data_IF_989629868574
#
_entry.id   IF_989629868574
#
_cell.length_a   1.000
_cell.length_b   1.000
_cell.length_c   1.000
_cell.angle_alpha   90.00
_cell.angle_beta   90.00
_cell.angle_gamma   90.00
#
_symmetry.space_group_name_H-M   'P 1'
#
loop_
_entity.id
_entity.type
_entity.pdbx_description
1 polymer ?
#
# COMPACT_ATOMS: atom_id res chain seq x y z
N UNK A 1 6.76 -5.83 -20.52
CA UNK A 1 6.44 -4.29 -20.09
C UNK A 1 5.47 -3.82 -20.97
N UNK A 2 4.23 -4.59 -21.19
CA UNK A 2 3.63 -3.00 -21.89
C UNK A 2 2.56 -2.73 -20.63
N UNK A 3 2.27 -3.07 -19.73
CA UNK A 3 1.76 -2.11 -18.43
C UNK A 3 2.14 -1.30 -17.40
N UNK A 4 3.48 -0.77 -18.27
CA UNK A 4 4.48 0.11 -17.47
C UNK A 4 3.86 1.65 -17.23
N UNK A 5 2.49 2.11 -17.80
CA UNK A 5 1.84 3.10 -18.05
C UNK A 5 1.12 2.67 -16.64
N UNK A 6 0.22 1.49 -16.66
CA UNK A 6 -0.74 1.48 -15.91
C UNK A 6 -0.62 1.14 -14.30
N UNK A 7 1.34 0.68 -14.16
CA UNK A 7 1.65 0.69 -12.69
C UNK A 7 2.07 2.31 -12.50
N UNK A 8 2.64 3.13 -13.18
CA UNK A 8 2.78 4.19 -12.99
C UNK A 8 1.61 5.29 -12.71
N UNK A 9 0.40 5.08 -13.17
CA UNK A 9 -1.09 5.63 -12.49
C UNK A 9 -1.35 4.78 -11.42
N UNK A 10 -0.89 3.82 -10.78
CA UNK A 10 -1.81 3.20 -9.61
C UNK A 10 -0.33 4.03 -8.41
N UNK A 11 0.40 4.07 -8.66
CA UNK A 11 1.64 4.37 -7.78
C UNK A 11 1.11 6.23 -8.16
N UNK A 12 1.08 6.76 -8.78
CA UNK A 12 1.11 8.10 -8.97
C UNK A 12 -0.34 8.66 -8.31
N UNK A 13 -1.37 7.40 -8.28
CA UNK A 13 -2.76 7.71 -7.68
C UNK A 13 -2.72 7.16 -6.01
N UNK A 14 -1.62 6.22 -5.98
CA UNK A 14 -1.39 6.02 -4.26
C UNK A 14 -0.57 7.01 -3.79
N UNK A 15 0.48 7.61 -3.98
CA UNK A 15 0.72 7.92 -3.40
C UNK A 15 0.52 10.14 -3.57
N UNK A 16 -0.27 10.25 -4.43
CA UNK A 16 -1.21 11.51 -4.31
C UNK A 16 -2.23 11.30 -3.38
N UNK A 17 -2.62 10.01 -3.09
CA UNK A 17 -3.64 9.85 -1.83
C UNK A 17 -3.24 9.74 0.15
N UNK A 18 -1.85 9.25 -0.70
CA UNK A 18 -0.89 9.10 0.50
C UNK A 18 -0.57 10.34 1.40
N UNK A 19 -0.32 11.28 -0.09
CA UNK A 19 0.33 12.52 0.81
C UNK A 19 -0.68 12.86 1.40
N UNK A 20 -1.93 12.98 0.40
CA UNK A 20 -2.76 14.16 1.17
C UNK A 20 -3.30 13.55 2.47
N UNK A 21 -3.21 12.56 2.42
CA UNK A 21 -4.01 11.94 4.30
C UNK A 21 -3.06 12.50 4.75
N UNK A 22 -1.79 12.08 4.45
CA UNK A 22 -0.59 12.28 5.67
C UNK A 22 -0.64 13.31 6.01
N UNK A 23 -0.51 14.86 5.18
CA UNK A 23 -0.14 16.09 5.33
C UNK A 23 -1.78 16.22 6.21
N UNK A 24 -3.09 16.32 5.90
CA UNK A 24 -4.18 16.10 6.47
C UNK A 24 -4.39 15.85 8.32
N UNK A 25 -3.85 14.38 7.83
CA UNK A 25 -3.66 13.80 9.41
C UNK A 25 -2.54 14.28 10.41
N UNK A 26 -1.05 15.02 9.97
CA UNK A 26 -0.27 15.57 10.26
C UNK A 26 -0.52 17.10 11.19
N UNK A 27 -1.77 17.82 10.33
CA UNK A 27 -1.85 19.16 10.76
C UNK A 27 -3.15 18.90 11.68
N UNK A 28 -3.71 17.91 11.98
CA UNK A 28 -4.86 17.30 12.76
C UNK A 28 -6.35 18.08 11.87
N UNK A 29 -6.41 17.84 10.38
CA UNK A 29 -7.33 18.50 9.94
C UNK A 29 -8.35 17.53 9.83
N UNK A 30 -8.18 16.88 9.77
CA UNK A 30 -8.87 15.54 9.94
C UNK A 30 -8.71 14.68 11.36
N UNK A 31 -9.88 14.16 11.93
CA UNK A 31 -9.64 13.36 13.24
C UNK A 31 -9.43 12.05 13.15
N UNK A 32 -8.21 11.01 13.27
CA UNK A 32 -7.69 10.26 13.20
C UNK A 32 -8.16 9.33 14.34
N UNK A 33 -8.85 8.06 14.02
CA UNK A 33 -9.44 7.23 15.41
C UNK A 33 -7.99 6.17 14.61
N UNK A 34 -7.21 6.19 15.50
CA UNK A 34 -6.04 5.23 15.68
C UNK A 34 -6.04 3.59 15.24
N UNK A 35 -7.08 3.29 16.06
CA UNK A 35 -7.62 2.07 16.10
C UNK A 35 -8.13 1.55 15.06
N UNK A 36 -9.17 2.53 14.04
CA UNK A 36 -9.59 1.64 13.01
C UNK A 36 -8.51 1.94 12.21
N UNK A 37 -7.38 3.04 11.77
CA UNK A 37 -6.43 2.85 10.86
C UNK A 37 -5.59 1.83 11.01
N UNK A 38 -5.55 1.28 12.46
CA UNK A 38 -4.75 0.61 12.38
C UNK A 38 -4.93 -0.79 12.23
N UNK A 39 -6.72 -1.18 11.97
CA UNK A 39 -7.18 -2.20 11.77
C UNK A 39 -7.21 -2.10 9.85
N UNK A 40 -7.59 -0.96 9.51
CA UNK A 40 -7.91 -0.96 7.80
C UNK A 40 -6.44 -1.13 7.41
N UNK A 41 -5.59 -1.38 7.74
CA UNK A 41 -4.34 -1.18 7.26
C UNK A 41 -3.91 -2.45 7.09
N UNK A 42 -3.69 -3.56 7.62
CA UNK A 42 -3.77 -4.83 7.39
C UNK A 42 -4.92 -5.58 7.16
N UNK A 43 -6.09 -5.29 6.94
CA UNK A 43 -7.57 -5.57 6.43
C UNK A 43 -8.00 -5.48 4.75
N UNK A 44 -7.05 -4.41 4.16
CA UNK A 44 -7.12 -3.37 2.89
C UNK A 44 -6.00 -4.53 2.57
N UNK A 45 -4.51 -4.64 2.81
CA UNK A 45 -3.41 -5.70 2.86
C UNK A 45 -4.21 -6.73 2.55
N UNK A 46 -4.80 -7.58 3.37
CA UNK A 46 -5.61 -9.29 2.85
C UNK A 46 -6.57 -8.97 2.36
N UNK A 47 -7.31 -7.54 2.07
CA UNK A 47 -8.35 -8.61 1.06
C UNK A 47 -7.52 -8.05 -0.71
N UNK A 48 -6.32 -7.63 -0.62
CA UNK A 48 -6.32 -7.55 -2.20
C UNK A 48 -5.02 -8.77 -2.37
N UNK A 49 -4.69 -9.42 -1.19
CA UNK A 49 -4.07 -10.77 -1.15
C UNK A 49 -5.12 -11.71 -1.02
N UNK A 50 -5.54 -11.76 -0.58
CA UNK A 50 -7.18 -13.05 -1.24
C UNK A 50 -7.77 -12.60 -2.54
N UNK A 51 -7.50 -11.53 -3.25
CA UNK A 51 -8.17 -10.71 -4.13
C UNK A 51 -7.04 -11.40 -5.45
N UNK A 52 -5.64 -11.46 -5.52
CA UNK A 52 -5.25 -11.84 -6.21
C UNK A 52 -4.97 -13.24 -5.98
N UNK A 53 -4.95 -14.23 -5.47
CA UNK A 53 -4.81 -15.52 -5.10
C UNK A 53 -5.82 -16.23 -6.02
N UNK A 54 -7.32 -15.77 -6.11
CA UNK A 54 -8.74 -16.25 -6.83
C UNK A 54 -8.71 -15.74 -7.88
N UNK A 55 -8.01 -14.60 -8.19
CA UNK A 55 -8.13 -14.37 -9.60
C UNK A 55 -6.93 -14.23 -10.32
N UNK A 56 -5.46 -15.06 -10.04
CA UNK A 56 -4.46 -15.35 -10.50
C UNK A 56 -4.41 -16.38 -12.12
N UNK A 57 -4.51 -15.41 -13.05
CA UNK A 57 -4.41 -15.87 -14.19
C UNK A 57 -5.86 -15.63 -15.11
N UNK A 58 -6.55 -15.22 -14.46
CA UNK A 58 -7.63 -14.77 -14.46
C UNK A 58 -7.72 -12.92 -15.68
N UNK A 59 -6.82 -13.08 -16.50
CA UNK A 59 -6.56 -11.39 -17.25
C UNK A 59 -7.42 -11.19 -17.89
N UNK A 60 -8.84 -10.83 -17.70
CA UNK A 60 -9.76 -10.24 -18.49
C UNK A 60 -9.92 -8.63 -18.71
N UNK A 61 -9.92 -8.48 -19.95
CA UNK A 61 -10.01 -7.04 -20.31
C UNK A 61 -10.99 -6.16 -20.00
N UNK A 62 -11.37 -5.97 -19.19
CA UNK A 62 -12.64 -5.41 -18.46
C UNK A 62 -12.22 -4.35 -18.31
N UNK A 63 -13.20 -2.67 -18.52
CA UNK A 63 -13.11 -1.80 -18.56
C UNK A 63 -13.44 -1.30 -17.21
N UNK A 64 -14.19 -1.62 -17.04
CA UNK A 64 -15.14 -1.91 -15.59
C UNK A 64 -14.15 -2.61 -13.93
N UNK A 65 -12.94 -2.78 -14.29
CA UNK A 65 -12.36 -3.80 -13.47
C UNK A 65 -11.45 -1.50 -13.27
N UNK A 66 -11.18 -1.72 -14.47
CA UNK A 66 -9.81 -0.24 -14.23
C UNK A 66 -10.03 0.83 -13.43
N UNK A 67 -11.69 1.31 -13.32
CA UNK A 67 -12.22 2.50 -12.71
C UNK A 67 -12.02 1.46 -10.77
N UNK A 68 -12.81 0.46 -10.65
CA UNK A 68 -12.63 0.46 -9.17
C UNK A 68 -10.83 -0.19 -8.94
N UNK A 69 -10.04 -0.69 -9.93
CA UNK A 69 -8.53 -0.29 -8.96
C UNK A 69 -8.18 0.89 -9.22
N UNK A 70 -8.58 2.14 -9.93
CA UNK A 70 -7.86 3.42 -9.68
C UNK A 70 -9.10 3.99 -8.11
N UNK A 71 -9.77 3.78 -8.01
CA UNK A 71 -10.85 3.96 -6.77
C UNK A 71 -10.29 3.24 -5.65
N UNK A 72 -9.80 2.18 -5.36
CA UNK A 72 -9.26 1.38 -4.48
C UNK A 72 -7.61 1.02 -4.50
N UNK A 73 -6.86 1.71 -5.41
CA UNK A 73 -5.68 2.62 -5.14
C UNK A 73 -5.57 3.72 -4.23
N UNK A 74 -6.65 4.50 -4.35
CA UNK A 74 -7.00 6.18 -4.29
C UNK A 74 -7.15 5.52 -2.85
N UNK A 75 -7.92 4.65 -2.53
CA UNK A 75 -8.22 4.68 -0.60
C UNK A 75 -6.96 4.30 0.23
N UNK A 76 -6.39 2.96 -0.87
CA UNK A 76 -5.32 2.28 -0.18
C UNK A 76 -4.50 3.76 0.26
N UNK A 77 -4.15 4.48 -0.74
CA UNK A 77 -3.06 5.76 -0.27
C UNK A 77 -3.46 6.37 0.95
N UNK A 78 -5.25 6.89 1.00
CA UNK A 78 -5.55 7.71 1.99
C UNK A 78 -5.42 6.80 3.08
N UNK A 79 -5.76 5.65 3.37
CA UNK A 79 -5.39 4.81 4.44
C UNK A 79 -4.01 4.65 5.34
N UNK A 80 -3.30 3.83 4.20
CA UNK A 80 -1.74 3.99 4.70
C UNK A 80 -1.39 5.68 5.06
N UNK A 81 -1.77 6.68 4.44
CA UNK A 81 -0.88 7.76 5.20
C UNK A 81 -1.65 8.39 5.86
N UNK A 82 -2.89 8.30 6.17
CA UNK A 82 -3.61 8.73 7.59
C UNK A 82 -2.76 7.10 9.07
N UNK A 83 -2.19 6.16 8.44
CA UNK A 83 -1.36 5.39 9.50
C UNK A 83 -0.14 6.21 9.75
N UNK A 84 0.53 6.82 8.61
CA UNK A 84 2.21 7.70 8.88
C UNK A 84 1.74 8.74 9.36
N UNK A 85 0.36 9.68 9.42
CA UNK A 85 0.38 10.35 9.56
C UNK A 85 0.74 10.15 11.55
N UNK A 86 -0.09 9.37 11.98
CA UNK A 86 -0.27 9.11 13.46
C UNK A 86 1.31 9.02 13.78
N UNK A 87 1.91 8.42 13.30
CA UNK A 87 4.07 7.91 13.23
C UNK A 87 4.36 8.88 13.25
N UNK A 88 4.18 9.71 12.39
CA UNK A 88 4.53 11.60 12.21
C UNK A 88 4.98 12.54 12.96
N UNK A 89 3.41 11.94 13.87
CA UNK A 89 3.07 13.07 14.89
C UNK A 89 3.50 12.81 16.17
N UNK A 90 3.83 11.45 15.90
CA UNK A 90 4.52 10.93 17.43
C UNK A 90 6.04 11.62 17.25
N UNK A 91 6.47 11.00 15.76
CA UNK A 91 7.80 11.56 15.49
C UNK A 91 8.22 12.91 15.61
N UNK A 92 7.75 14.17 14.91
CA UNK A 92 7.86 15.34 14.88
C UNK A 92 7.72 16.29 16.53
N UNK A 93 7.09 15.52 17.68
CA UNK A 93 6.92 16.07 18.79
C UNK A 93 6.75 17.49 19.05
N UNK A 94 7.65 18.48 19.55
CA UNK A 94 7.18 19.49 19.44
C UNK A 94 8.25 20.68 18.53
N UNK A 95 9.02 19.53 17.52
CA UNK A 95 9.59 20.86 16.50
C UNK A 95 9.38 21.93 15.77
N UNK A 96 9.96 22.94 15.97
CA UNK A 96 9.39 24.33 15.49
C UNK A 96 9.07 24.41 14.17
N UNK A 97 9.75 23.62 13.17
CA UNK A 97 9.84 23.20 11.79
C UNK A 97 9.03 22.15 11.33
N UNK A 98 7.87 21.62 11.63
CA UNK A 98 7.23 20.75 10.98
C UNK A 98 6.87 20.52 9.83
N UNK A 99 7.29 21.35 8.80
CA UNK A 99 6.48 21.53 7.65
C UNK A 99 7.85 21.06 6.75
N UNK A 100 9.21 21.43 7.19
CA UNK A 100 10.42 20.54 7.01
C UNK A 100 10.81 19.27 7.00
N UNK A 101 10.50 18.66 8.72
CA UNK A 101 10.38 17.31 8.70
C UNK A 101 9.23 16.37 8.44
N UNK A 102 8.19 16.68 7.73
CA UNK A 102 7.09 16.37 7.24
C UNK A 102 7.91 15.85 5.21
N UNK A 103 7.98 17.21 5.06
CA UNK A 103 8.85 16.51 3.84
C UNK A 103 9.50 15.89 3.56
N UNK A 104 10.69 15.83 4.46
CA UNK A 104 11.96 14.72 4.52
C UNK A 104 11.41 13.41 5.08
N UNK A 105 10.30 13.24 6.10
CA UNK A 105 9.36 12.16 5.94
C UNK A 105 8.73 11.43 4.58
N UNK A 106 7.88 12.24 4.15
CA UNK A 106 7.60 12.03 3.25
C UNK A 106 8.20 11.99 1.72
N UNK A 107 9.53 12.06 1.62
CA UNK A 107 10.51 12.07 0.64
C UNK A 107 11.08 10.73 0.92
N UNK A 108 11.15 10.65 2.05
CA UNK A 108 11.28 9.20 2.33
C UNK A 108 10.75 7.46 2.86
N UNK A 109 9.76 8.25 2.64
CA UNK A 109 8.45 6.92 2.76
C UNK A 109 8.24 6.73 0.89
N UNK A 110 8.33 7.47 0.50
CA UNK A 110 7.99 7.69 -1.39
C UNK A 110 9.20 7.18 -1.91
N UNK A 111 10.81 7.26 -1.57
CA UNK A 111 11.85 6.40 -1.74
C UNK A 111 11.40 5.08 -1.04
N UNK A 112 11.39 4.49 -0.13
CA UNK A 112 11.19 3.33 0.53
C UNK A 112 10.38 2.36 -0.72
N UNK A 113 9.04 2.99 -1.18
CA UNK A 113 8.22 2.43 -1.79
C UNK A 113 8.96 2.37 -3.00
N UNK A 114 9.68 3.58 -3.74
CA UNK A 114 10.11 3.04 -4.83
C UNK A 114 10.91 1.82 -5.19
N UNK A 115 11.93 2.12 -4.12
CA UNK A 115 13.00 0.69 -3.79
C UNK A 115 12.06 -0.18 -3.28
N UNK A 116 11.05 -0.29 -3.18
CA UNK A 116 10.16 -2.02 -2.43
C UNK A 116 9.74 -2.28 -3.80
N UNK A 117 9.16 -1.36 -5.10
CA UNK A 117 8.46 -1.74 -5.81
C UNK A 117 9.47 -2.25 -6.76
N UNK A 118 10.99 -2.10 -6.74
CA UNK A 118 11.57 -2.73 -7.55
C UNK A 118 12.72 -3.96 -7.18
N UNK A 119 12.74 -3.78 -5.98
CA UNK A 119 13.05 -5.27 -5.24
C UNK A 119 11.85 -5.87 -5.72
N UNK A 120 10.82 -6.02 -5.37
CA UNK A 120 9.50 -6.69 -6.03
C UNK A 120 9.37 -7.62 -7.44
N UNK A 121 9.64 -6.31 -8.46
CA UNK A 121 9.44 -6.53 -9.37
C UNK A 121 11.04 -7.55 -9.75
N UNK A 122 12.05 -7.16 -9.57
CA UNK A 122 13.56 -7.40 -9.84
C UNK A 122 13.49 -9.04 -9.49
N UNK A 123 12.99 -9.64 -8.28
CA UNK A 123 12.65 -10.64 -7.68
C UNK A 123 12.19 -11.25 -8.23
N UNK A 124 10.62 -10.67 -8.89
CA UNK A 124 9.30 -11.81 -10.09
C UNK A 124 10.04 -11.37 -11.18
N UNK A 125 11.21 -10.78 -11.73
CA UNK A 125 11.97 -11.12 -12.85
C UNK A 125 13.33 -12.29 -12.56
N UNK A 126 13.44 -12.47 -11.98
CA UNK A 126 14.55 -13.78 -11.63
C UNK A 126 13.61 -14.97 -11.34
N UNK A 127 12.59 -14.98 -10.29
CA UNK A 127 11.69 -16.03 -10.41
C UNK A 127 10.79 -16.40 -12.14
N UNK A 128 10.27 -15.45 -12.51
CA UNK A 128 10.34 -15.97 -14.30
C UNK A 128 10.64 -16.66 -14.87
N UNK A 129 12.26 -15.69 -15.02
CA UNK A 129 13.16 -15.78 -16.06
C UNK A 129 14.07 -16.83 -15.89
N UNK A 130 14.69 -17.14 -14.66
CA UNK A 130 16.25 -18.26 -14.01
C UNK A 130 14.74 -19.43 -14.04
N UNK A 131 14.16 -19.69 -12.49
CA UNK A 131 13.01 -20.44 -11.96
C UNK A 131 12.15 -20.66 -12.59
N UNK A 132 11.64 -20.18 -14.17
CA UNK A 132 10.39 -20.15 -15.30
C UNK A 132 9.02 -20.67 -14.13
N UNK A 133 9.14 -20.02 -13.18
CA UNK A 133 7.65 -19.47 -12.56
C UNK A 133 6.61 -19.22 -13.52
N UNK A 134 5.55 -19.53 -13.58
CA UNK A 134 4.51 -19.18 -14.62
C UNK A 134 4.18 -17.87 -13.08
N UNK A 135 3.85 -16.98 -14.45
CA UNK A 135 3.31 -15.56 -13.47
C UNK A 135 2.10 -16.08 -12.72
N UNK A 136 1.13 -16.64 -12.88
CA UNK A 136 0.16 -17.38 -11.97
C UNK A 136 0.97 -17.82 -10.32
N UNK A 137 1.54 -18.56 -10.69
CA UNK A 137 2.31 -19.27 -9.02
C UNK A 137 2.82 -18.38 -8.55
N UNK A 138 4.02 -17.48 -9.30
CA UNK A 138 4.62 -15.96 -8.81
C UNK A 138 3.50 -15.49 -7.83
N UNK A 139 2.01 -14.91 -8.14
CA UNK A 139 1.09 -14.25 -7.85
C UNK A 139 0.77 -15.13 -6.25
N UNK A 140 0.49 -16.22 -7.10
CA UNK A 140 -0.42 -16.74 -6.26
C UNK A 140 0.44 -17.15 -4.60
N UNK A 141 2.19 -17.23 -4.82
CA UNK A 141 2.86 -17.67 -3.78
C UNK A 141 2.76 -16.49 -3.22
N UNK A 142 3.18 -15.20 -3.45
CA UNK A 142 3.37 -13.86 -2.70
C UNK A 142 2.14 -13.60 -2.09
N UNK A 143 0.84 -13.88 -3.03
CA UNK A 143 -0.13 -12.82 -2.18
C UNK A 143 -0.87 -13.93 -0.56
N UNK A 144 -0.38 -15.49 -0.99
CA UNK A 144 0.14 -16.12 -0.15
C UNK A 144 0.17 -16.01 1.73
N UNK A 145 1.98 -15.70 1.18
CA UNK A 145 2.83 -15.34 2.54
C UNK A 145 2.09 -13.67 2.62
N UNK A 146 1.59 -12.77 1.89
CA UNK A 146 1.47 -11.45 2.38
C UNK A 146 -0.05 -11.63 3.39
N UNK A 147 -0.91 -13.10 2.69
CA UNK A 147 -1.73 -13.10 3.77
C UNK A 147 -1.56 -13.65 5.14
N UNK A 148 -0.76 -14.85 4.67
CA UNK A 148 -0.50 -15.17 6.17
C UNK A 148 0.32 -14.53 7.11
N UNK A 149 1.03 -13.64 6.85
CA UNK A 149 1.60 -12.21 7.77
C UNK A 149 0.83 -11.12 8.29
N UNK A 150 -0.56 -11.00 7.53
CA UNK A 150 -1.22 -9.79 8.16
C UNK A 150 -2.19 -10.49 8.95
N UNK A 151 -2.41 -11.66 8.35
CA UNK A 151 -3.69 -12.77 9.35
C UNK A 151 -3.39 -12.36 11.22
N UNK A 152 -2.28 -12.54 11.63
CA UNK A 152 -1.99 -12.28 13.01
C UNK A 152 -2.17 -10.61 13.55
N UNK A 153 -1.72 -9.47 12.43
CA UNK A 153 -1.66 -8.17 12.81
C UNK A 153 -3.25 -8.09 13.01
N UNK A 154 -4.00 -8.66 12.07
CA UNK A 154 -5.65 -8.66 12.32
C UNK A 154 -6.37 -8.98 13.72
N UNK A 155 -5.88 -10.23 13.57
CA UNK A 155 -6.41 -11.11 15.13
C UNK A 155 -5.91 -10.31 16.30
N UNK A 156 -5.02 -9.71 16.25
CA UNK A 156 -4.36 -9.22 17.37
C UNK A 156 -4.49 -7.53 17.66
N UNK A 157 -5.40 -7.31 16.50
CA UNK A 157 -6.28 -5.63 16.48
C UNK A 157 -6.95 -5.22 17.77
N UNK A 158 -6.31 -3.75 18.36
CA UNK A 158 -7.84 -3.57 19.44
C UNK A 158 -8.99 -2.91 19.15
N UNK A 159 -8.78 -2.81 17.85
CA UNK A 159 -10.74 -2.71 17.05
C UNK A 159 -11.54 -3.81 17.12
N UNK A 160 -10.65 -4.69 17.00
CA UNK A 160 -11.63 -6.43 17.23
C UNK A 160 -12.04 -6.40 18.61
N UNK A 161 -11.40 -6.33 20.00
CA UNK A 161 -11.62 -6.34 21.01
C UNK A 161 -11.74 -5.73 21.61
#
# INVERSE_FOLDING_TARGET
FKDWKRVLILVSLFTLGHTLSLILGSFKVVNINAALVEFLIPLTIFIVAIYNVFTAGKFEKSSNKMSLLLLSTLFFGLVHGLGFAREFIMFAGKSDDRWLLLLEFALGIEIAQIIIVFIVLFLGFIGQTVFRFSKRDWIMVISALVAGMVIPMLLGNEYLS
#
